data_IF_234162420114
#
_entry.id   IF_234162420114
#
_cell.length_a   1.000
_cell.length_b   1.000
_cell.length_c   1.000
_cell.angle_alpha   90.00
_cell.angle_beta   90.00
_cell.angle_gamma   90.00
#
_symmetry.space_group_name_H-M   'P 1'
#
loop_
_entity.id
_entity.type
_entity.pdbx_description
1 polymer ?
#
# COMPACT_ATOMS: atom_id res chain seq x y z
N UNK A 1 -21.02 -13.78 -90.62
CA UNK A 1 -20.06 -14.78 -91.55
C UNK A 1 -18.41 -13.98 -91.44
N UNK A 2 -17.55 -15.11 -90.68
CA UNK A 2 -16.17 -15.55 -91.32
C UNK A 2 -15.24 -14.06 -90.86
N UNK A 3 -14.54 -13.79 -90.26
CA UNK A 3 -13.60 -14.92 -89.77
C UNK A 3 -12.29 -13.95 -88.50
N UNK A 4 -12.01 -14.68 -87.89
CA UNK A 4 -11.00 -13.91 -86.72
C UNK A 4 -9.59 -14.24 -87.61
N UNK A 5 -8.39 -13.20 -86.97
CA UNK A 5 -7.32 -13.15 -87.58
C UNK A 5 -6.38 -12.59 -86.36
N UNK A 6 -5.79 -13.83 -85.47
CA UNK A 6 -5.01 -13.13 -84.19
C UNK A 6 -3.45 -13.14 -84.67
N UNK A 7 -2.86 -11.90 -83.97
CA UNK A 7 -1.30 -11.71 -84.11
C UNK A 7 -0.72 -11.75 -82.61
N UNK A 8 -0.47 -12.70 -82.31
CA UNK A 8 0.41 -13.03 -80.95
C UNK A 8 1.21 -11.82 -80.59
N UNK A 9 1.01 -11.16 -79.44
CA UNK A 9 2.76 -10.92 -79.41
C UNK A 9 2.98 -11.54 -77.65
N UNK A 10 3.82 -12.17 -77.17
CA UNK A 10 4.37 -12.57 -76.17
C UNK A 10 5.27 -11.17 -75.63
N UNK A 11 4.64 -10.95 -74.18
CA UNK A 11 5.81 -9.77 -74.00
C UNK A 11 5.35 -9.45 -72.41
N UNK A 12 6.32 -10.33 -71.46
CA UNK A 12 6.41 -10.32 -70.06
C UNK A 12 5.25 -10.14 -68.93
N UNK A 13 4.75 -10.65 -68.71
CA UNK A 13 4.44 -11.01 -66.91
C UNK A 13 5.92 -10.04 -65.67
N UNK A 14 4.90 -9.12 -65.52
CA UNK A 14 5.66 -8.67 -63.90
C UNK A 14 4.43 -9.06 -62.85
N UNK A 15 4.88 -10.06 -62.41
CA UNK A 15 3.64 -10.23 -60.80
C UNK A 15 4.69 -9.24 -60.17
N UNK A 16 4.13 -7.99 -59.90
CA UNK A 16 4.34 -7.38 -58.13
C UNK A 16 3.44 -8.34 -57.42
N UNK A 17 4.03 -9.13 -56.65
CA UNK A 17 3.52 -9.53 -55.63
C UNK A 17 3.56 -8.17 -54.04
N UNK A 18 2.44 -7.51 -54.28
CA UNK A 18 2.47 -6.63 -53.23
C UNK A 18 1.97 -7.75 -51.97
N UNK A 19 3.08 -8.02 -50.94
CA UNK A 19 2.82 -8.66 -49.65
C UNK A 19 2.20 -7.40 -48.73
N UNK A 20 1.14 -8.05 -47.94
CA UNK A 20 0.31 -7.30 -47.49
C UNK A 20 0.93 -6.91 -45.98
N UNK A 21 1.32 -5.47 -46.20
CA UNK A 21 1.86 -4.87 -45.37
C UNK A 21 0.48 -4.34 -44.09
N UNK A 22 0.08 -5.49 -43.60
CA UNK A 22 -0.83 -5.57 -42.41
C UNK A 22 0.18 -4.76 -41.23
N UNK A 23 0.34 -3.21 -41.07
CA UNK A 23 1.28 -2.69 -39.70
C UNK A 23 -0.12 -2.64 -39.08
N UNK A 24 -0.62 -3.76 -38.05
CA UNK A 24 -0.90 -3.44 -37.05
C UNK A 24 0.29 -3.23 -35.99
N UNK A 25 0.80 -2.12 -35.71
CA UNK A 25 1.55 -1.84 -34.33
C UNK A 25 0.57 -0.94 -34.00
N UNK A 26 0.03 -1.79 -32.69
CA UNK A 26 -0.64 -1.15 -31.66
C UNK A 26 -0.34 -1.84 -30.57
N UNK A 27 1.18 -1.84 -30.07
CA UNK A 27 1.07 -2.41 -28.53
C UNK A 27 2.11 -1.05 -27.91
N UNK A 28 1.78 -0.20 -27.68
CA UNK A 28 2.46 0.71 -26.59
C UNK A 28 1.72 0.09 -25.42
N UNK A 29 2.65 -0.67 -24.55
CA UNK A 29 2.36 -1.03 -23.70
C UNK A 29 2.46 -0.18 -22.81
N UNK A 30 0.92 -0.17 -22.33
CA UNK A 30 0.28 0.61 -21.20
C UNK A 30 0.64 0.62 -19.94
N UNK A 31 1.78 1.52 -19.77
CA UNK A 31 2.57 1.98 -18.21
C UNK A 31 1.31 2.19 -17.51
N UNK A 32 0.47 1.66 -17.11
CA UNK A 32 -0.63 1.59 -16.29
C UNK A 32 0.10 3.38 -15.44
N UNK A 33 -0.49 4.72 -15.39
CA UNK A 33 -0.17 5.82 -14.88
C UNK A 33 -0.10 5.07 -13.50
N UNK A 34 0.79 5.82 -12.26
CA UNK A 34 1.10 4.96 -11.18
C UNK A 34 0.00 5.85 -10.33
N UNK A 35 -0.65 6.43 -10.93
CA UNK A 35 -1.94 7.81 -10.07
C UNK A 35 -3.16 6.18 -10.30
N UNK A 36 -3.27 5.41 -11.77
CA UNK A 36 -4.35 5.00 -12.12
C UNK A 36 -4.02 3.50 -11.16
N UNK A 37 -2.94 2.75 -10.89
CA UNK A 37 -2.85 1.55 -10.49
C UNK A 37 -2.92 2.03 -8.86
N UNK A 38 -2.60 3.33 -7.90
CA UNK A 38 -3.01 3.93 -6.58
C UNK A 38 -4.49 4.10 -6.92
N UNK A 39 -5.04 4.24 -7.74
CA UNK A 39 -6.56 4.44 -7.48
C UNK A 39 -7.03 2.76 -6.96
N UNK A 40 -6.74 2.23 -8.71
CA UNK A 40 -7.53 0.89 -8.77
C UNK A 40 -7.39 0.54 -7.03
N UNK A 41 -6.07 0.61 -6.67
CA UNK A 41 -5.61 -0.45 -5.02
C UNK A 41 -6.82 0.83 -4.18
N UNK A 42 -6.59 1.72 -4.34
CA UNK A 42 -7.59 2.46 -2.99
C UNK A 42 -8.94 1.87 -3.19
N UNK A 43 -9.75 2.38 -3.98
CA UNK A 43 -10.77 1.75 -4.54
C UNK A 43 -11.20 -0.04 -4.55
N UNK A 44 -10.18 -0.58 -4.54
CA UNK A 44 -10.62 -2.28 -4.38
C UNK A 44 -10.71 -2.29 -2.33
N UNK A 45 -11.51 -2.89 -2.06
CA UNK A 45 -12.23 -2.93 -0.93
C UNK A 45 -12.48 -4.14 -0.15
N UNK A 46 -11.64 -5.35 -0.98
CA UNK A 46 -11.72 -6.34 -0.49
C UNK A 46 -11.50 -6.43 1.31
N UNK A 47 -12.16 -7.47 1.92
CA UNK A 47 -11.80 -8.03 3.08
C UNK A 47 -10.30 -8.22 3.10
N UNK A 48 -10.18 -9.26 2.44
CA UNK A 48 -8.68 -9.99 2.14
C UNK A 48 -8.07 -10.03 1.22
N UNK A 49 -7.14 -11.44 1.12
CA UNK A 49 -6.39 -11.26 -0.53
C UNK A 49 -6.46 -12.65 -0.32
N UNK A 50 -7.72 -13.45 -0.21
CA UNK A 50 -8.35 -14.45 -0.66
C UNK A 50 -8.44 -16.04 0.63
N UNK A 51 -7.88 -15.70 1.51
CA UNK A 51 -8.09 -16.29 2.77
C UNK A 51 -7.84 -15.48 4.25
N UNK A 52 -7.94 -16.31 5.39
CA UNK A 52 -8.08 -15.79 6.59
C UNK A 52 -6.72 -15.34 7.24
N UNK A 53 -5.58 -15.64 6.27
CA UNK A 53 -4.27 -15.70 6.77
C UNK A 53 -3.66 -14.20 5.65
N UNK A 54 -4.31 -13.68 4.74
CA UNK A 54 -3.68 -12.84 3.96
C UNK A 54 -4.12 -11.10 4.26
N UNK A 55 -4.04 -10.48 4.99
CA UNK A 55 -4.70 -8.95 5.37
C UNK A 55 -4.54 -8.46 4.11
N UNK A 56 -5.27 -7.95 3.61
CA UNK A 56 -5.74 -6.62 2.27
C UNK A 56 -4.86 -5.57 2.15
N UNK A 57 -3.68 -5.49 3.20
CA UNK A 57 -2.66 -4.53 2.73
C UNK A 57 -1.14 -5.19 1.92
N UNK A 58 -2.18 -6.83 1.57
CA UNK A 58 -1.32 -7.65 0.90
C UNK A 58 -1.45 -7.39 -0.64
N UNK A 59 -2.89 -6.90 -0.83
CA UNK A 59 -3.96 -6.92 -2.60
C UNK A 59 -4.19 -5.49 -3.05
N UNK A 60 -4.47 -4.46 -1.71
CA UNK A 60 -5.03 -3.56 -2.01
C UNK A 60 -4.73 -2.22 -1.00
N UNK A 61 -5.45 -1.09 -1.12
CA UNK A 61 -4.74 0.20 -0.30
C UNK A 61 -3.54 0.71 -0.85
N UNK A 62 -3.60 1.93 -0.22
CA UNK A 62 -2.12 2.83 -0.33
C UNK A 62 -1.63 2.32 1.26
N UNK A 63 -0.49 1.97 1.37
CA UNK A 63 0.35 1.95 2.26
C UNK A 63 1.74 3.24 2.12
N UNK A 64 1.77 4.35 3.03
CA UNK A 64 2.25 5.44 3.05
C UNK A 64 2.99 6.02 3.90
N UNK A 65 3.91 6.47 3.69
CA UNK A 65 4.76 6.70 5.12
C UNK A 65 5.33 8.53 4.48
N UNK A 66 4.92 9.51 5.49
CA UNK A 66 5.76 10.90 5.02
C UNK A 66 6.96 10.81 5.84
N UNK A 67 7.46 11.88 4.58
CA UNK A 67 9.28 11.48 5.21
C UNK A 67 9.52 13.28 5.22
N UNK A 68 11.22 13.33 6.23
CA UNK A 68 11.39 14.94 6.84
C UNK A 68 11.98 15.00 5.57
N UNK A 69 12.58 16.25 5.34
CA UNK A 69 13.77 17.08 4.46
C UNK A 69 15.03 16.63 4.80
N UNK A 70 16.28 16.47 4.46
CA UNK A 70 17.37 16.57 4.97
C UNK A 70 18.09 15.05 4.83
N UNK A 71 17.04 14.69 4.48
CA UNK A 71 17.79 12.95 4.96
C UNK A 71 17.49 12.23 3.66
N UNK A 72 17.96 10.96 3.48
CA UNK A 72 17.32 9.53 2.06
C UNK A 72 16.29 9.42 2.87
N UNK A 73 15.23 10.02 1.95
CA UNK A 73 13.63 9.18 2.41
C UNK A 73 13.45 8.06 2.82
N UNK A 74 14.53 7.07 2.84
CA UNK A 74 14.55 6.01 3.00
C UNK A 74 15.07 5.38 4.25
N UNK A 75 16.01 6.22 4.94
CA UNK A 75 16.43 6.02 6.49
C UNK A 75 15.54 5.75 7.71
N UNK A 76 15.68 4.97 8.22
CA UNK A 76 15.11 4.98 9.83
C UNK A 76 15.88 6.00 10.77
N UNK A 77 14.82 6.12 11.16
CA UNK A 77 14.87 6.86 12.97
C UNK A 77 15.84 5.69 13.95
N UNK A 78 16.47 6.17 14.87
CA UNK A 78 17.50 5.53 15.46
C UNK A 78 16.02 4.62 16.65
N UNK A 79 14.96 5.00 16.79
CA UNK A 79 14.04 4.80 17.63
C UNK A 79 13.18 3.52 16.96
N UNK A 80 12.98 3.79 15.55
CA UNK A 80 12.44 2.64 14.56
C UNK A 80 12.87 1.11 14.64
N UNK A 81 14.40 1.06 14.72
CA UNK A 81 15.64 0.23 14.58
C UNK A 81 15.21 0.08 15.70
N UNK A 82 15.08 0.57 17.32
CA UNK A 82 15.51 0.04 18.29
C UNK A 82 14.47 -0.51 19.17
N UNK A 83 13.08 -0.46 18.71
CA UNK A 83 11.65 -0.20 18.89
C UNK A 83 11.22 -1.62 18.06
N UNK A 84 12.25 -2.35 16.66
CA UNK A 84 11.77 -2.48 15.43
C UNK A 84 10.46 -2.52 14.93
N UNK A 85 10.04 -1.19 14.90
CA UNK A 85 9.18 -0.71 14.23
C UNK A 85 8.99 0.58 13.12
N UNK A 86 8.29 0.71 12.18
CA UNK A 86 8.27 1.63 11.49
C UNK A 86 6.97 2.00 11.06
N UNK A 87 6.27 3.41 11.14
CA UNK A 87 4.66 3.48 11.05
C UNK A 87 4.42 4.40 9.93
N UNK A 88 2.99 3.23 9.65
CA UNK A 88 2.66 4.04 8.17
C UNK A 88 1.34 4.29 8.69
N UNK A 89 0.62 5.30 7.54
CA UNK A 89 -0.49 4.92 7.20
C UNK A 89 -1.33 4.59 6.18
N UNK A 90 -2.53 3.51 6.19
CA UNK A 90 -2.76 2.98 5.35
C UNK A 90 -4.03 3.59 4.83
N UNK A 91 -4.49 4.14 3.09
CA UNK A 91 -5.43 4.86 2.78
C UNK A 91 -6.13 3.95 1.74
N UNK A 92 -7.47 3.61 2.26
CA UNK A 92 -8.73 3.13 1.42
C UNK A 92 -10.03 3.95 1.18
N UNK A 93 -10.52 3.03 0.00
CA UNK A 93 -12.10 3.53 0.19
C UNK A 93 -13.58 3.49 1.06
N UNK A 94 -13.23 2.87 2.15
CA UNK A 94 -14.21 2.56 3.57
C UNK A 94 -13.31 2.84 4.30
N UNK A 95 -11.83 3.31 4.43
CA UNK A 95 -10.94 3.59 5.44
C UNK A 95 -10.75 4.69 5.55
N UNK A 96 -11.44 5.77 4.75
CA UNK A 96 -10.86 7.68 4.90
C UNK A 96 -10.40 8.33 5.95
N UNK A 97 -9.18 9.64 5.66
CA UNK A 97 -9.10 10.10 6.73
C UNK A 97 -8.92 11.15 5.78
N UNK A 98 -9.22 12.39 6.21
CA UNK A 98 -8.99 13.53 5.63
C UNK A 98 -7.94 14.40 5.84
N UNK A 99 -7.15 14.16 6.68
CA UNK A 99 -6.12 15.08 7.16
C UNK A 99 -4.75 14.14 6.64
N UNK A 100 -3.97 15.27 5.76
CA UNK A 100 -2.14 14.76 5.52
C UNK A 100 -1.77 14.56 6.53
N UNK A 101 -1.06 13.25 6.24
CA UNK A 101 0.00 12.35 7.08
C UNK A 101 0.93 13.72 7.72
N UNK A 102 1.83 13.41 8.61
CA UNK A 102 2.14 14.65 9.61
C UNK A 102 3.59 15.27 8.41
N UNK A 103 3.60 14.42 7.30
CA UNK A 103 4.44 15.33 6.30
C UNK A 103 3.56 15.76 4.65
N UNK A 104 4.28 16.77 4.28
CA UNK A 104 3.68 17.16 2.51
C UNK A 104 4.24 16.26 1.55
N UNK A 105 5.22 15.25 1.82
CA UNK A 105 6.13 14.38 0.76
C UNK A 105 5.88 12.83 1.70
N UNK A 106 6.57 11.76 0.66
CA UNK A 106 6.81 10.80 1.21
C UNK A 106 7.03 9.53 0.15
N UNK A 107 6.87 8.52 0.61
CA UNK A 107 6.52 6.88 0.07
C UNK A 107 5.42 6.31 0.14
N UNK A 108 5.22 5.28 -0.69
CA UNK A 108 3.87 4.30 -0.81
C UNK A 108 5.31 3.09 -1.27
N UNK A 109 5.02 2.26 -0.50
CA UNK A 109 5.06 0.51 -0.45
C UNK A 109 3.93 -0.53 -1.53
N UNK A 110 4.79 -0.83 -2.17
CA UNK A 110 3.78 -1.99 -2.41
C UNK A 110 3.26 -2.65 -1.69
N UNK A 111 1.67 -3.15 -1.97
CA UNK A 111 1.21 -4.41 -1.42
C UNK A 111 1.96 -5.91 -1.66
N UNK A 112 2.00 -6.52 -0.30
CA UNK A 112 2.90 -6.92 -0.78
C UNK A 112 2.62 -8.43 -1.93
N UNK A 113 1.74 -8.29 -1.98
CA UNK A 113 1.66 -10.05 -3.02
C UNK A 113 2.23 -9.06 -4.17
N UNK A 114 1.95 -7.87 -4.42
CA UNK A 114 2.13 -7.06 -5.81
C UNK A 114 3.90 -6.66 -5.81
N UNK A 115 4.63 -6.79 -4.59
CA UNK A 115 5.90 -6.27 -4.45
C UNK A 115 6.70 -7.48 -5.93
N UNK A 116 7.52 -6.81 -6.40
CA UNK A 116 8.75 -7.25 -7.09
C UNK A 116 9.63 -7.86 -6.83
N UNK A 117 9.64 -8.92 -7.38
CA UNK A 117 10.77 -10.51 -6.71
C UNK A 117 12.24 -10.02 -6.25
N UNK A 118 12.63 -9.08 -6.99
CA UNK A 118 13.95 -8.44 -6.25
C UNK A 118 13.74 -7.66 -5.09
N UNK A 119 12.41 -7.08 -4.82
CA UNK A 119 12.55 -6.60 -3.52
C UNK A 119 12.44 -7.37 -2.36
N UNK A 120 12.64 -6.95 -1.01
CA UNK A 120 12.50 -7.51 0.10
C UNK A 120 10.96 -7.42 0.62
N UNK A 121 10.47 -8.78 1.13
CA UNK A 121 8.97 -8.59 1.74
C UNK A 121 8.90 -7.88 3.12
N UNK A 122 8.15 -6.87 2.90
CA UNK A 122 7.75 -5.48 4.31
C UNK A 122 6.54 -5.89 4.79
N UNK A 123 7.12 -7.18 6.24
CA UNK A 123 6.27 -7.12 7.00
C UNK A 123 5.21 -6.05 8.01
N UNK A 124 4.09 -6.57 8.09
CA UNK A 124 2.88 -5.38 9.08
C UNK A 124 3.50 -6.12 10.31
N UNK A 125 3.11 -5.60 11.29
CA UNK A 125 3.00 -6.03 12.56
C UNK A 125 2.16 -5.83 13.56
N UNK A 126 1.67 -4.76 12.95
CA UNK A 126 -0.20 -4.27 13.88
C UNK A 126 -0.37 -3.03 13.32
N UNK A 127 -1.60 -3.40 13.90
CA UNK A 127 -2.82 -1.95 13.03
C UNK A 127 -3.70 -1.21 14.08
N UNK A 128 -3.28 0.08 14.26
CA UNK A 128 -4.07 1.11 15.01
C UNK A 128 -4.83 1.82 14.13
N UNK A 129 -6.30 1.26 14.74
CA UNK A 129 -7.62 2.72 13.73
C UNK A 129 -7.58 3.97 13.95
N UNK A 130 -6.60 4.64 14.60
CA UNK A 130 -6.53 5.85 14.81
C UNK A 130 -4.67 6.03 15.02
N UNK A 131 -3.98 7.70 15.19
CA UNK A 131 -2.76 7.72 15.37
C UNK A 131 -2.40 7.37 17.34
N UNK A 132 -1.95 6.46 17.23
CA UNK A 132 -1.51 5.38 18.72
C UNK A 132 -0.57 6.50 19.21
N UNK A 133 0.37 7.53 18.60
CA UNK A 133 1.39 8.16 19.09
C UNK A 133 2.42 6.98 19.62
N UNK A 134 3.09 5.74 18.59
CA UNK A 134 3.71 4.53 19.02
C UNK A 134 4.59 4.87 19.33
N UNK A 135 5.61 6.13 19.31
CA UNK A 135 6.58 6.78 19.50
C UNK A 135 6.54 6.20 21.43
N UNK A 136 5.58 6.60 21.85
CA UNK A 136 5.47 6.81 22.95
C UNK A 136 5.12 5.52 23.85
N UNK A 137 5.14 4.68 23.16
CA UNK A 137 4.84 3.27 23.75
C UNK A 137 6.09 2.39 24.19
N UNK A 138 7.04 2.75 24.89
CA UNK A 138 8.13 2.31 25.93
C UNK A 138 8.54 1.04 25.51
N UNK A 139 8.78 1.48 23.91
CA UNK A 139 9.81 0.60 22.84
C UNK A 139 8.81 -0.46 22.29
N UNK A 140 7.72 -0.85 22.66
CA UNK A 140 6.47 -1.56 21.85
C UNK A 140 6.04 -1.04 21.13
N UNK A 141 6.03 -0.89 19.97
CA UNK A 141 5.09 0.24 18.80
C UNK A 141 3.63 -1.33 18.63
N UNK A 142 3.72 -2.14 19.01
CA UNK A 142 2.39 -3.21 18.90
C UNK A 142 1.85 -3.33 20.01
N UNK A 143 2.24 -2.66 21.48
CA UNK A 143 1.66 -2.88 22.60
C UNK A 143 0.32 -2.31 22.97
N UNK A 144 -0.83 -2.79 23.75
CA UNK A 144 -1.91 -1.74 23.90
C UNK A 144 -1.76 -1.19 25.70
N UNK A 145 -2.59 -0.48 25.58
CA UNK A 145 -2.78 -0.19 26.84
C UNK A 145 -3.56 -1.11 27.81
N UNK A 146 -3.15 -1.02 29.08
CA UNK A 146 -2.86 0.03 30.06
C UNK A 146 -1.50 -0.07 30.13
N UNK A 147 -0.48 -1.29 29.41
CA UNK A 147 0.28 -1.75 29.23
C UNK A 147 1.29 -2.37 28.30
N UNK A 148 1.41 -0.93 27.69
CA UNK A 148 2.15 -1.19 26.13
C UNK A 148 3.43 -2.14 26.22
N UNK A 149 4.40 -1.59 27.21
CA UNK A 149 5.58 -2.52 27.62
C UNK A 149 5.26 -3.69 27.52
N UNK A 150 4.26 -4.65 27.75
CA UNK A 150 4.13 -5.89 27.77
C UNK A 150 3.59 -6.44 26.19
N UNK A 151 3.81 -5.92 25.11
CA UNK A 151 3.37 -6.09 23.80
C UNK A 151 1.79 -6.62 23.23
N UNK A 152 0.68 -6.69 24.16
CA UNK A 152 -0.08 -7.93 24.12
C UNK A 152 -0.93 -6.42 23.50
N UNK A 153 -1.71 -7.29 22.64
CA UNK A 153 -2.76 -7.16 21.10
C UNK A 153 -4.22 -5.90 21.43
N UNK A 154 -4.70 -6.32 20.81
CA UNK A 154 -6.31 -6.14 21.00
C UNK A 154 -7.20 -7.46 21.53
N UNK A 155 -6.58 -8.49 20.56
CA UNK A 155 -6.90 -10.25 20.77
C UNK A 155 -7.04 -10.50 22.29
N UNK A 156 -5.31 -10.17 22.76
CA UNK A 156 -5.17 -10.67 23.95
C UNK A 156 -6.29 -9.69 24.99
N UNK A 157 -6.48 -8.96 24.91
CA UNK A 157 -8.03 -8.15 25.70
C UNK A 157 -9.46 -8.62 25.28
N UNK A 158 -9.32 -9.54 24.40
CA UNK A 158 -10.77 -10.04 24.03
C UNK A 158 -11.33 -8.82 22.76
N UNK A 159 -10.59 -7.87 22.56
CA UNK A 159 -11.45 -7.21 21.40
C UNK A 159 -11.25 -7.92 20.08
N UNK A 160 -12.19 -8.02 19.34
CA UNK A 160 -11.77 -8.60 18.34
C UNK A 160 -12.56 -7.70 17.08
N UNK A 161 -13.78 -6.86 17.39
CA UNK A 161 -14.17 -6.10 16.18
C UNK A 161 -13.82 -4.70 16.43
N UNK A 162 -14.43 -3.94 15.13
CA UNK A 162 -14.66 -3.03 15.44
C UNK A 162 -15.47 -2.14 16.11
N UNK A 163 -16.63 -2.62 16.74
CA UNK A 163 -17.44 -2.17 17.37
C UNK A 163 -16.95 -2.50 19.04
N UNK A 164 -16.08 -3.81 19.36
CA UNK A 164 -15.62 -4.28 20.42
C UNK A 164 -14.68 -2.61 21.03
N UNK A 165 -13.83 -2.56 19.34
CA UNK A 165 -12.22 -1.03 19.56
C UNK A 165 -12.92 -0.11 19.90
N UNK A 166 -14.07 0.14 19.23
CA UNK A 166 -15.11 1.27 19.38
C UNK A 166 -15.69 1.87 21.00
N UNK A 167 -15.85 0.57 21.97
CA UNK A 167 -16.58 0.44 22.94
C UNK A 167 -15.28 0.81 24.06
N UNK A 168 -13.99 0.07 23.87
CA UNK A 168 -12.76 -0.08 24.41
C UNK A 168 -11.54 0.78 24.59
N UNK A 169 -11.91 1.31 23.09
CA UNK A 169 -11.13 2.86 23.59
C UNK A 169 -11.54 4.21 24.13
N UNK A 170 -10.38 4.25 25.51
CA UNK A 170 -10.50 5.09 26.66
C UNK A 170 -10.19 6.45 25.73
N UNK A 171 -11.40 7.14 25.80
CA UNK A 171 -11.15 8.57 25.82
C UNK A 171 -11.15 9.11 24.13
N UNK A 172 -11.11 8.04 23.40
CA UNK A 172 -10.83 8.30 21.77
C UNK A 172 -9.59 8.89 21.78
N UNK A 173 -8.67 8.39 22.60
CA UNK A 173 -6.95 8.78 22.88
C UNK A 173 -5.72 8.04 21.94
N UNK A 174 -4.74 8.95 21.70
CA UNK A 174 -3.71 7.92 20.93
C UNK A 174 -3.69 6.71 22.33
N UNK A 175 -3.18 7.39 23.67
CA UNK A 175 -3.08 5.98 24.75
C UNK A 175 -3.94 5.25 25.27
N UNK A 176 -5.52 5.40 24.66
CA UNK A 176 -6.64 4.55 24.99
C UNK A 176 -6.71 3.25 24.06
N UNK A 177 -6.30 3.44 23.11
CA UNK A 177 -6.19 2.19 21.97
C UNK A 177 -5.48 1.11 21.97
N UNK A 178 -5.53 0.19 21.53
CA UNK A 178 -5.37 -1.03 21.75
C UNK A 178 -4.66 -1.33 19.92
N UNK A 179 -3.69 -1.96 19.71
CA UNK A 179 -3.07 -2.73 18.17
C UNK A 179 -3.66 -3.80 18.17
N UNK A 180 -4.23 -3.93 16.58
CA UNK A 180 -4.49 -5.66 16.40
C UNK A 180 -3.79 -6.11 15.66
N UNK A 181 -3.13 -7.10 16.35
CA UNK A 181 -1.97 -8.44 15.65
C UNK A 181 -2.30 -8.69 14.12
N UNK A 182 -1.21 -8.23 13.44
CA UNK A 182 -1.69 -8.87 11.99
C UNK A 182 -0.50 -9.82 11.15
N UNK A 183 0.29 -9.88 11.90
CA UNK A 183 1.48 -10.83 12.04
C UNK A 183 0.67 -12.43 11.66
N UNK A 184 1.16 -13.42 10.93
CA UNK A 184 1.07 -14.63 10.45
C UNK A 184 0.87 -15.75 11.32
N UNK A 185 1.56 -15.53 12.48
CA UNK A 185 1.39 -16.12 14.18
C UNK A 185 0.25 -15.48 14.88
N UNK A 186 -0.53 -14.50 14.04
CA UNK A 186 -1.66 -14.57 14.82
C UNK A 186 -3.04 -15.11 14.71
N UNK A 187 -4.17 -14.99 15.24
CA UNK A 187 -5.10 -15.17 14.89
C UNK A 187 -5.91 -14.89 14.25
N UNK A 188 -6.52 -15.37 13.13
CA UNK A 188 -7.28 -14.63 11.61
C UNK A 188 -6.48 -13.43 11.29
N UNK A 189 -5.55 -12.92 11.02
CA UNK A 189 -5.04 -11.35 10.75
C UNK A 189 -5.66 -11.13 10.13
N UNK A 190 -6.02 -11.70 8.78
CA UNK A 190 -6.64 -10.60 7.39
C UNK A 190 -8.10 -10.62 8.62
N UNK A 191 -8.99 -10.62 9.46
CA UNK A 191 -9.47 -10.12 9.80
C UNK A 191 -9.59 -9.13 11.03
N UNK A 192 -8.44 -9.34 11.71
CA UNK A 192 -8.35 -8.10 12.40
C UNK A 192 -7.69 -7.26 11.58
N UNK A 193 -6.80 -7.25 10.51
CA UNK A 193 -6.85 -5.70 10.31
C UNK A 193 -7.85 -5.30 9.54
N UNK A 194 -8.91 -6.05 8.50
CA UNK A 194 -10.36 -5.50 8.04
C UNK A 194 -10.93 -4.97 9.60
N UNK A 195 -11.15 -5.52 10.40
CA UNK A 195 -11.49 -5.09 11.95
C UNK A 195 -10.98 -3.16 12.33
N UNK A 196 -9.45 -3.07 11.96
CA UNK A 196 -9.22 -1.83 11.85
C UNK A 196 -9.97 -0.84 10.85
N UNK A 197 -10.00 -1.68 9.70
CA UNK A 197 -10.60 -0.60 8.57
C UNK A 197 -12.14 -0.20 9.37
N UNK A 198 -12.98 -1.19 9.49
CA UNK A 198 -14.19 -0.81 9.51
C UNK A 198 -14.36 -0.26 11.27
N UNK A 199 -13.26 -0.56 12.20
CA UNK A 199 -13.30 0.70 13.22
C UNK A 199 -13.35 2.34 13.33
N UNK A 200 -12.15 2.58 11.64
CA UNK A 200 -12.11 4.12 11.15
C UNK A 200 -13.26 4.58 11.40
N UNK A 201 -14.27 4.62 10.64
CA UNK A 201 -15.72 5.33 11.06
C UNK A 201 -16.36 5.72 11.81
N UNK A 202 -15.96 4.99 13.48
CA UNK A 202 -16.97 4.32 14.15
C UNK A 202 -16.35 6.55 15.42
N UNK A 203 -14.94 6.20 14.72
CA UNK A 203 -13.74 7.23 15.85
C UNK A 203 -13.60 8.54 15.42
N UNK A 204 -14.53 9.09 14.64
CA UNK A 204 -14.98 10.60 14.08
C UNK A 204 -13.87 11.17 13.94
N UNK A 205 -13.73 12.55 14.27
CA UNK A 205 -12.57 13.67 13.72
C UNK A 205 -11.76 13.17 14.84
N UNK A 206 -11.17 12.09 15.58
CA UNK A 206 -10.09 12.00 16.80
C UNK A 206 -9.03 11.37 15.41
N UNK A 207 -8.36 12.68 15.90
CA UNK A 207 -6.91 11.87 15.45
C UNK A 207 -6.74 10.83 14.08
N UNK A 208 -7.67 11.82 13.18
CA UNK A 208 -6.91 12.17 11.96
C UNK A 208 -6.01 11.09 10.36
N UNK A 209 -5.78 9.82 11.32
CA UNK A 209 -5.11 8.67 10.30
C UNK A 209 -5.37 7.54 10.77
N UNK A 210 -5.12 6.27 10.45
CA UNK A 210 -4.54 4.88 11.40
C UNK A 210 -3.28 5.36 11.47
N UNK A 211 -2.78 4.25 12.21
CA UNK A 211 -1.42 3.63 12.20
C UNK A 211 -0.93 2.03 12.23
N UNK A 212 -0.21 2.11 10.89
CA UNK A 212 0.19 0.79 11.13
C UNK A 212 1.52 1.16 11.36
N UNK A 213 1.93 -0.24 12.45
CA UNK A 213 3.39 -0.85 12.22
C UNK A 213 3.93 -1.87 11.47
N UNK A 214 5.12 -1.30 10.66
CA UNK A 214 5.95 -2.23 9.92
C UNK A 214 7.12 -2.63 9.93
N UNK A 215 8.27 -3.26 9.80
CA UNK A 215 9.25 -3.67 10.57
C UNK A 215 10.04 -3.73 9.82
N UNK A 216 11.12 -3.03 10.36
CA UNK A 216 12.28 -2.05 9.78
C UNK A 216 12.84 -3.00 8.60
N UNK A 217 13.37 -2.31 7.83
CA UNK A 217 14.09 -2.67 6.12
C UNK A 217 15.61 -2.90 6.19
N UNK A 218 16.31 -2.94 5.49
CA UNK A 218 17.88 -3.21 5.62
C UNK A 218 18.14 -1.54 4.71
N UNK A 219 18.22 -0.41 5.81
CA UNK A 219 18.82 0.88 5.27
C UNK A 219 20.12 1.08 4.18
N UNK A 220 20.94 -0.07 4.30
CA UNK A 220 21.80 -0.20 3.50
C UNK A 220 21.64 -1.02 1.94
N UNK A 221 20.66 -1.24 1.91
CA UNK A 221 20.11 -1.85 0.74
C UNK A 221 18.57 -1.26 0.23
N UNK A 222 19.19 0.03 -0.36
CA UNK A 222 17.72 1.12 -1.26
C UNK A 222 16.98 0.51 -2.02
N UNK A 223 17.95 -0.17 -2.91
CA UNK A 223 17.46 -0.81 -3.65
C UNK A 223 16.30 -2.24 -3.37
N UNK A 224 16.63 -3.14 -2.27
CA UNK A 224 16.09 -3.84 -1.76
C UNK A 224 14.11 -3.52 -1.22
N UNK A 225 14.22 -1.97 -1.07
CA UNK A 225 13.23 -1.52 -0.40
C UNK A 225 12.03 -1.66 -1.26
N UNK A 226 10.62 -2.24 -1.31
CA UNK A 226 9.54 -2.50 -1.92
C UNK A 226 9.06 -0.65 -2.54
N UNK A 227 9.47 0.26 -2.74
CA UNK A 227 8.86 1.26 -2.86
C UNK A 227 8.19 1.59 -4.47
N UNK A 228 6.77 1.40 -3.93
CA UNK A 228 6.02 1.65 -5.30
C UNK A 228 5.35 2.90 -6.05
N UNK A 229 5.88 4.18 -5.18
CA UNK A 229 5.81 5.94 -5.55
C UNK A 229 6.40 6.57 -5.31
N UNK A 230 6.95 7.50 -5.20
CA UNK A 230 6.88 9.25 -4.04
C UNK A 230 5.54 9.78 -4.40
N UNK A 231 5.42 10.70 -3.08
CA UNK A 231 4.26 11.34 -2.99
C UNK A 231 4.90 13.02 -2.28
N UNK A 232 3.50 13.58 -3.02
CA UNK A 232 3.92 14.77 -2.66
C UNK A 232 2.48 15.87 -2.67
N UNK A 233 2.22 16.76 -1.95
CA UNK A 233 0.63 17.42 -1.61
C UNK A 233 0.78 18.78 -2.06
N UNK A 234 1.70 19.53 -2.11
CA UNK A 234 1.87 20.98 -2.85
C UNK A 234 3.50 21.16 -3.33
N UNK A 235 3.41 22.22 -3.70
CA UNK A 235 4.63 22.66 -4.75
C UNK A 235 6.07 22.46 -3.89
N UNK A 236 5.51 22.94 -1.69
CA UNK A 236 6.84 22.93 -0.99
C UNK A 236 7.20 21.63 -0.86
N UNK A 237 6.18 20.05 -0.74
CA UNK A 237 6.66 18.85 -0.67
C UNK A 237 6.78 18.30 -1.96
N UNK A 238 7.06 18.78 -3.23
CA UNK A 238 7.57 18.28 -4.53
C UNK A 238 9.10 18.74 -4.15
N UNK A 239 9.96 20.14 -3.72
CA UNK A 239 11.27 19.83 -3.81
C UNK A 239 11.46 19.10 -2.86
N UNK A 240 10.72 18.19 -1.57
CA UNK A 240 12.04 17.15 -0.71
C UNK A 240 11.19 15.57 -1.46
N UNK A 241 10.38 15.79 -2.36
CA UNK A 241 9.75 14.31 -2.93
C UNK A 241 10.98 13.61 -3.65
N UNK A 242 12.45 14.00 -3.78
CA UNK A 242 13.21 13.58 -5.20
C UNK A 242 14.16 12.85 -4.48
#
# INVERSE_FOLDING_TARGET
MKRTTVISLIGMVFFSVNVFAAKSEISSEVKDDIADILTAQYNNIAKDCGDEQSPAFLCSGVLMRGTRPGVDFWRLNPSSIKNNGVSFSYLRKDAKFNTTIASANGFILFPGKMTPAENEQVSVLCSYALDANTWGRQGNYCGSPPSPEKGQSCQDFGVFTAHQLNKAIARRSAWGVCAFDVRPTAKKPADAFYQTLLAMPYLGNGLNYNEIMVKPWDENNPKGIPIEALFYLNGGGLVYAQ
#
